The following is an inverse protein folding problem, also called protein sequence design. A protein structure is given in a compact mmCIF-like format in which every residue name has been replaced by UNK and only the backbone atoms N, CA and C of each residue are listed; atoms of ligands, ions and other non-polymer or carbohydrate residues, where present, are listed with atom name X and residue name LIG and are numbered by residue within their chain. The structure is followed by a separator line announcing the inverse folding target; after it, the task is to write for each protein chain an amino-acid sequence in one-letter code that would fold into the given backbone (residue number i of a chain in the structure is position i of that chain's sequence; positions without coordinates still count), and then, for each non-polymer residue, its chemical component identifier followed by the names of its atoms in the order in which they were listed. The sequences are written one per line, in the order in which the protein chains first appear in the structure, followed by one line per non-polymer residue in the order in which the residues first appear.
data_IF_155348162069
#
_entry.id   IF_155348162069
#
_cell.length_a   1.000
_cell.length_b   1.000
_cell.length_c   1.000
_cell.angle_alpha   90.00
_cell.angle_beta   90.00
_cell.angle_gamma   90.00
#
_symmetry.space_group_name_H-M   'P 1'
#
loop_
_entity.id
_entity.type
_entity.pdbx_description
1 polymer ?
#
# COMPACT_ATOMS: atom_id res chain seq x y z
N UNK A 1 10.42 -20.12 -4.98
CA UNK A 1 10.51 -18.40 -5.80
C UNK A 1 11.31 -17.58 -4.93
N UNK A 2 12.33 -17.35 -4.63
CA UNK A 2 12.36 -16.08 -3.41
C UNK A 2 11.55 -14.82 -4.03
N UNK A 3 10.71 -14.37 -3.31
CA UNK A 3 10.33 -13.14 -2.85
C UNK A 3 11.01 -11.99 -3.01
N UNK A 4 10.80 -11.06 -3.66
CA UNK A 4 11.59 -9.57 -3.23
C UNK A 4 11.85 -9.19 -1.58
N UNK A 5 12.45 -9.48 -0.70
CA UNK A 5 12.27 -8.81 0.79
C UNK A 5 11.86 -7.46 0.37
N UNK A 6 10.94 -6.97 1.50
CA UNK A 6 10.52 -6.09 1.82
C UNK A 6 10.55 -5.70 3.56
N UNK A 7 10.92 -6.27 4.00
CA UNK A 7 10.89 -6.65 5.64
C UNK A 7 11.57 -4.63 6.12
N UNK A 8 12.25 -4.30 5.67
CA UNK A 8 12.98 -2.89 6.48
C UNK A 8 11.61 -1.76 5.50
N UNK A 9 10.98 -1.95 4.27
CA UNK A 9 10.21 -0.89 4.30
C UNK A 9 8.74 -1.39 5.01
N UNK A 10 8.52 -2.63 5.33
CA UNK A 10 7.27 -2.64 6.58
C UNK A 10 7.48 -2.18 7.69
N UNK A 11 9.08 -2.01 8.07
CA UNK A 11 9.34 -1.87 9.34
C UNK A 11 9.23 0.12 9.38
N UNK A 12 10.22 0.13 8.21
CA UNK A 12 9.74 1.50 8.02
C UNK A 12 8.26 2.17 7.81
N UNK A 13 7.36 1.29 7.52
CA UNK A 13 6.19 2.07 7.45
C UNK A 13 5.55 1.61 8.46
N UNK A 14 5.60 0.68 9.61
CA UNK A 14 5.04 1.44 11.03
C UNK A 14 5.74 2.02 11.48
N UNK A 15 6.94 2.67 11.77
CA UNK A 15 7.79 3.64 12.45
C UNK A 15 6.74 5.20 11.56
N UNK A 16 6.52 4.56 10.19
CA UNK A 16 5.97 6.03 9.89
C UNK A 16 4.50 6.28 10.39
N UNK A 17 3.70 5.40 10.70
CA UNK A 17 2.34 5.23 11.39
C UNK A 17 1.95 5.27 12.47
N UNK A 18 3.33 4.95 13.23
CA UNK A 18 3.50 5.74 14.44
C UNK A 18 3.51 7.28 15.12
N UNK A 19 3.90 7.67 14.53
CA UNK A 19 3.69 9.73 14.63
C UNK A 19 2.78 10.28 13.37
N UNK A 20 1.99 9.16 12.25
CA UNK A 20 1.41 10.11 11.56
C UNK A 20 -0.16 9.42 11.66
N UNK A 21 -0.81 10.01 12.23
CA UNK A 21 -2.41 9.60 12.64
C UNK A 21 -3.51 9.61 10.60
N UNK A 22 -2.81 10.86 10.32
CA UNK A 22 -3.16 10.64 8.46
C UNK A 22 -2.14 10.73 8.07
N UNK A 23 -2.12 9.73 7.12
CA UNK A 23 -0.84 9.98 6.05
C UNK A 23 -1.36 9.30 3.89
N UNK A 24 -0.48 9.85 3.20
CA UNK A 24 -0.59 9.10 1.95
C UNK A 24 0.23 8.17 1.64
N UNK A 25 -0.21 7.02 1.46
CA UNK A 25 0.51 5.70 0.70
C UNK A 25 0.36 6.44 -0.73
N UNK A 26 1.75 7.27 -1.18
CA UNK A 26 1.91 6.86 -2.53
C UNK A 26 2.66 6.11 -2.85
N UNK A 27 2.63 5.34 -4.59
CA UNK A 27 3.35 4.51 -4.97
C UNK A 27 2.61 4.28 -6.25
N UNK A 28 3.72 4.26 -7.32
CA UNK A 28 3.09 4.49 -8.65
C UNK A 28 2.08 3.12 -8.65
N UNK A 29 1.51 3.31 -10.59
CA UNK A 29 0.75 2.09 -10.86
C UNK A 29 1.72 0.30 -11.13
N UNK A 30 1.54 -0.83 -10.54
CA UNK A 30 2.38 -1.83 -10.57
C UNK A 30 3.61 -1.98 -9.96
N UNK A 31 3.41 -0.73 -8.84
CA UNK A 31 4.38 -1.39 -7.79
C UNK A 31 4.39 -1.79 -6.62
N UNK A 32 2.98 -2.50 -7.14
CA UNK A 32 3.05 -3.53 -6.00
C UNK A 32 2.11 -3.40 -4.42
N UNK A 33 1.40 -1.98 -4.43
CA UNK A 33 0.76 -1.79 -3.42
C UNK A 33 -0.26 -2.29 -2.58
N UNK A 34 -0.65 -3.22 -3.47
CA UNK A 34 -1.93 -4.48 -2.75
C UNK A 34 -1.40 -5.53 -1.97
N UNK A 35 -0.01 -5.90 -2.99
CA UNK A 35 1.09 -6.32 -1.97
C UNK A 35 1.37 -6.56 -0.83
N UNK A 36 2.27 -5.16 -0.69
CA UNK A 36 2.98 -4.57 0.08
C UNK A 36 2.00 -4.81 1.52
N UNK A 37 0.64 -4.25 1.20
CA UNK A 37 -0.31 -3.90 2.25
C UNK A 37 -0.86 -4.82 2.50
N UNK A 38 -1.06 -6.03 2.17
CA UNK A 38 -1.17 -7.95 2.33
C UNK A 38 -0.40 -8.00 3.77
N UNK A 39 0.81 -7.71 2.61
CA UNK A 39 2.04 -8.41 3.73
C UNK A 39 2.28 -7.22 5.08
N UNK A 40 2.05 -6.29 4.67
CA UNK A 40 2.07 -5.55 6.12
C UNK A 40 1.09 -5.64 7.22
N UNK A 41 -0.45 -6.11 6.62
CA UNK A 41 -1.53 -6.24 7.44
C UNK A 41 -1.53 -8.06 8.17
N UNK A 42 -0.99 -8.57 7.70
CA UNK A 42 -0.52 -10.22 7.80
C UNK A 42 0.51 -10.15 8.97
N UNK A 43 1.59 -8.94 8.93
CA UNK A 43 2.66 -9.37 9.99
C UNK A 43 2.20 -8.43 11.01
N UNK A 44 1.21 -7.10 11.06
CA UNK A 44 1.15 -6.36 12.17
C UNK A 44 -0.33 -6.44 12.43
N UNK A 45 -1.02 -7.84 12.34
CA UNK A 45 -2.70 -8.08 12.82
C UNK A 45 -2.50 -8.42 14.14
N UNK A 46 -2.18 -8.46 14.99
CA UNK A 46 -1.79 -8.59 16.52
C UNK A 46 -1.58 -7.28 17.19
N UNK A 47 -1.37 -6.23 16.67
CA UNK A 47 -0.90 -4.80 16.69
C UNK A 47 -2.14 -3.85 16.72
N UNK A 48 -2.75 -4.32 15.08
CA UNK A 48 -3.58 -3.42 14.95
C UNK A 48 -4.79 -4.15 14.28
N UNK A 49 -5.96 -3.37 14.13
CA UNK A 49 -7.24 -3.41 13.84
C UNK A 49 -7.54 -3.02 12.29
N UNK A 50 -7.74 -3.76 11.29
CA UNK A 50 -7.75 -2.83 10.16
C UNK A 50 -9.24 -3.04 9.08
N UNK A 51 -9.49 -1.78 8.83
CA UNK A 51 -10.80 -1.72 7.76
C UNK A 51 -10.32 -1.64 6.28
N UNK A 52 -10.31 -2.04 5.13
CA UNK A 52 -10.12 -1.89 4.09
C UNK A 52 -11.24 -1.51 2.99
N UNK A 53 -11.18 -0.25 2.67
CA UNK A 53 -12.27 0.36 1.59
C UNK A 53 -11.86 0.14 0.24
N UNK A 54 -12.27 -0.01 -0.97
CA UNK A 54 -12.54 -0.22 -2.10
C UNK A 54 -13.13 1.10 -2.49
N UNK A 55 -13.01 2.57 -2.89
CA UNK A 55 -14.39 3.56 -3.83
C UNK A 55 -14.07 3.14 -4.60
N UNK A 56 -13.39 2.47 -5.48
CA UNK A 56 -14.07 2.39 -6.47
C UNK A 56 -15.53 1.50 -6.98
N UNK A 57 -15.53 0.60 -6.30
CA UNK A 57 -16.71 0.00 -5.73
C UNK A 57 -17.92 0.80 -5.67
N UNK A 58 -17.69 2.08 -5.17
CA UNK A 58 -19.15 2.72 -5.34
C UNK A 58 -18.73 4.03 -6.51
N UNK A 59 -18.17 3.61 -7.65
CA UNK A 59 -17.98 4.78 -8.40
C UNK A 59 -19.31 5.12 -9.55
N UNK A 60 -20.21 4.62 -9.23
CA UNK A 60 -21.51 4.88 -9.47
C UNK A 60 -22.35 5.43 -8.72
N UNK A 61 -21.90 5.58 -7.60
CA UNK A 61 -22.78 6.34 -6.57
C UNK A 61 -22.58 7.81 -7.24
N UNK A 62 -23.45 8.66 -6.45
CA UNK A 62 -24.06 10.39 -6.73
C UNK A 62 -22.90 10.92 -5.59
N UNK A 63 -22.33 11.68 -5.85
CA UNK A 63 -21.24 12.27 -4.90
C UNK A 63 -21.86 12.74 -3.56
N UNK A 64 -23.11 13.02 -3.54
CA UNK A 64 -23.59 13.27 -2.31
C UNK A 64 -23.45 11.89 -1.65
N UNK A 65 -23.60 10.65 -2.07
CA UNK A 65 -23.63 9.26 -1.69
C UNK A 65 -22.78 8.70 -1.19
N UNK A 66 -21.42 9.06 -1.36
CA UNK A 66 -20.27 8.41 -1.36
C UNK A 66 -19.98 7.79 -0.18
N UNK A 67 -20.41 8.88 1.11
CA UNK A 67 -20.17 8.65 2.14
C UNK A 67 -21.04 7.72 3.34
N UNK A 68 -22.46 7.66 2.58
CA UNK A 68 -23.82 6.42 3.25
C UNK A 68 -22.86 4.98 2.83
N UNK A 69 -22.02 4.86 1.64
CA UNK A 69 -21.48 3.62 0.71
C UNK A 69 -20.14 3.23 1.91
N UNK A 70 -19.26 4.11 1.89
CA UNK A 70 -18.14 4.23 3.01
C UNK A 70 -18.91 3.79 4.48
N UNK A 71 -19.91 4.54 4.76
CA UNK A 71 -20.05 4.23 6.43
C UNK A 71 -20.98 2.66 6.40
N UNK A 72 -21.51 2.45 5.50
CA UNK A 72 -21.95 0.63 5.41
C UNK A 72 -21.22 -0.26 4.91
N UNK A 73 -19.94 0.26 4.47
CA UNK A 73 -19.13 -0.98 4.20
C UNK A 73 -18.17 -0.52 5.22
N UNK A 74 -17.99 0.46 6.02
CA UNK A 74 -16.96 0.24 7.58
C UNK A 74 -17.90 -0.69 8.44
N UNK A 75 -19.51 -0.30 8.36
CA UNK A 75 -20.10 -1.28 9.42
C UNK A 75 -20.63 -2.62 9.04
N UNK A 76 -20.31 -2.93 7.60
CA UNK A 76 -20.27 -4.47 7.25
C UNK A 76 -19.00 -4.92 7.57
N UNK A 77 -17.96 -4.62 7.88
CA UNK A 77 -16.92 -5.24 7.72
C UNK A 77 -16.92 -5.38 8.85
N UNK A 78 -16.80 -4.50 10.39
CA UNK A 78 -17.19 -4.84 11.58
C UNK A 78 -18.20 -5.51 11.95
N UNK A 79 -18.84 -5.64 11.17
CA UNK A 79 -19.80 -7.24 12.07
C UNK A 79 -19.61 -8.07 11.35
N UNK A 80 -19.06 -8.29 10.38
CA UNK A 80 -18.34 -9.78 9.91
C UNK A 80 -17.58 -10.09 10.91
N UNK A 81 -16.95 -9.34 11.24
CA UNK A 81 -15.93 -9.96 12.27
C UNK A 81 -16.50 -9.76 13.98
N UNK A 82 -17.29 -9.89 14.01
CA UNK A 82 -18.13 -9.98 15.23
C UNK A 82 -17.88 -8.88 16.17
N UNK A 83 -17.23 -7.61 15.51
CA UNK A 83 -17.02 -6.55 16.63
C UNK A 83 -18.13 -5.65 17.23
N UNK A 84 -19.24 -5.53 16.49
CA UNK A 84 -20.63 -4.90 16.64
C UNK A 84 -21.36 -5.58 18.27
N UNK A 85 -21.17 -6.43 18.30
CA UNK A 85 -21.64 -7.00 19.82
C UNK A 85 -21.52 -6.79 21.30
N UNK A 86 -20.33 -5.84 21.37
CA UNK A 86 -20.63 -4.88 22.65
C UNK A 86 -21.38 -3.39 22.64
N UNK A 87 -21.95 -2.66 21.65
CA UNK A 87 -22.45 -1.81 21.71
C UNK A 87 -23.37 -1.67 22.63
N UNK A 88 -22.54 -0.72 23.58
CA UNK A 88 -23.25 0.48 24.44
C UNK A 88 -24.25 1.65 23.78
N UNK A 89 -25.25 1.35 23.75
CA UNK A 89 -26.20 2.32 23.25
C UNK A 89 -26.29 3.61 24.67
N UNK A 90 -26.12 3.10 25.28
CA UNK A 90 -26.24 3.96 26.73
C UNK A 90 -25.21 5.24 26.07
N UNK A 91 -23.69 4.95 26.09
CA UNK A 91 -22.18 5.88 25.47
C UNK A 91 -23.09 6.58 24.56
N UNK A 92 -23.91 6.51 23.85
CA UNK A 92 -24.67 7.27 22.55
C UNK A 92 -25.70 7.95 22.83
N UNK A 93 -25.38 9.26 24.21
CA UNK A 93 -26.01 9.60 24.47
C UNK A 93 -26.12 11.02 24.33
N UNK A 94 -25.27 11.42 23.12
CA UNK A 94 -24.41 12.89 22.35
C UNK A 94 -26.23 13.13 21.42
N UNK A 95 -26.37 14.38 21.20
CA UNK A 95 -27.48 15.28 20.82
C UNK A 95 -27.90 14.88 19.25
N UNK A 96 -27.07 13.90 18.57
CA UNK A 96 -26.48 14.31 17.42
C UNK A 96 -27.86 12.55 16.89
N UNK A 97 -27.78 11.99 17.39
CA UNK A 97 -28.92 10.36 17.54
C UNK A 97 -30.30 10.48 17.16
N UNK A 98 -30.79 10.70 15.86
CA UNK A 98 -32.32 10.76 15.45
C UNK A 98 -33.14 9.69 15.93
N UNK A 99 -34.38 9.71 16.25
CA UNK A 99 -35.11 8.44 16.07
C UNK A 99 -35.32 7.84 14.99
N UNK A 100 -34.79 8.40 13.75
CA UNK A 100 -34.90 7.88 12.72
C UNK A 100 -33.43 7.27 12.13
N UNK A 101 -32.22 7.87 12.33
CA UNK A 101 -31.18 7.30 11.89
C UNK A 101 -30.89 5.72 12.80
N UNK A 102 -31.47 5.91 14.15
CA UNK A 102 -31.59 4.62 14.88
C UNK A 102 -32.54 3.67 14.28
N UNK A 103 -33.47 3.87 13.55
CA UNK A 103 -34.33 2.94 12.65
C UNK A 103 -33.49 2.52 11.50
N UNK A 104 -32.91 3.30 11.45
CA UNK A 104 -31.89 2.85 9.73
C UNK A 104 -30.93 2.14 10.05
N UNK A 105 -30.38 2.59 11.22
CA UNK A 105 -29.29 1.30 11.14
C UNK A 105 -29.21 0.00 12.17
N UNK A 106 -30.32 0.16 12.75
CA UNK A 106 -30.96 -1.40 13.10
C UNK A 106 -31.73 -2.03 11.83
N UNK A 107 -32.35 -1.42 10.87
CA UNK A 107 -32.65 -1.80 9.98
C UNK A 107 -31.28 -2.60 9.15
N UNK A 108 -30.59 -1.51 9.02
CA UNK A 108 -29.60 -1.97 8.35
C UNK A 108 -29.01 -3.28 8.79
N UNK A 109 -28.90 -3.33 10.26
CA UNK A 109 -27.76 -4.48 10.84
C UNK A 109 -28.87 -5.66 11.20
N UNK A 110 -30.06 -5.81 11.14
CA UNK A 110 -30.67 -6.81 10.95
C UNK A 110 -30.66 -7.26 9.41
N UNK A 111 -30.77 -6.51 8.25
CA UNK A 111 -30.24 -7.08 6.89
C UNK A 111 -28.94 -7.92 6.85
N UNK A 112 -27.71 -7.39 7.80
CA UNK A 112 -26.69 -7.74 7.90
C UNK A 112 -25.95 -8.82 8.32
N UNK A 113 -26.50 -8.72 9.81
CA UNK A 113 -26.31 -9.78 11.12
C UNK A 113 -27.50 -10.98 11.12
N UNK A 114 -26.77 -12.17 11.43
CA UNK A 114 -28.16 -13.54 11.01
C UNK A 114 -28.45 -13.37 12.45
N UNK A 115 -29.89 -13.99 12.08
CA UNK A 115 -30.55 -14.07 13.00
C UNK A 115 -30.13 -14.85 14.78
N UNK A 116 -30.26 -14.31 16.04
CA UNK A 116 -29.46 -14.40 16.69
C UNK A 116 -29.51 -13.83 18.21
N UNK A 117 -29.18 -14.18 19.37
CA UNK A 117 -28.54 -13.99 20.20
C UNK A 117 -28.38 -12.05 20.08
N UNK A 118 -27.21 -11.84 19.30
CA UNK A 118 -26.80 -10.50 18.97
C UNK A 118 -27.83 -9.52 18.49
N UNK A 119 -28.50 -9.76 17.76
CA UNK A 119 -29.47 -9.00 16.89
C UNK A 119 -30.41 -8.76 18.37
N UNK A 120 -30.93 -9.53 18.58
CA UNK A 120 -31.94 -9.39 19.89
C UNK A 120 -31.53 -8.10 20.99
N UNK A 121 -30.32 -8.20 21.69
CA UNK A 121 -29.45 -7.53 22.36
C UNK A 121 -29.57 -5.99 21.36
N UNK A 122 -29.47 -6.08 20.49
CA UNK A 122 -29.46 -5.01 19.73
C UNK A 122 -30.73 -4.19 19.68
N UNK A 123 -31.74 -5.07 19.25
CA UNK A 123 -32.89 -4.63 19.77
C UNK A 123 -33.80 -3.88 20.34
N UNK A 124 -33.21 -4.76 21.74
CA UNK A 124 -33.49 -4.46 23.28
C UNK A 124 -32.86 -2.85 23.56
N UNK A 125 -31.78 -2.68 23.57
CA UNK A 125 -31.08 -1.47 23.58
C UNK A 125 -31.43 -0.68 23.12
N UNK A 126 -31.83 -0.90 21.52
CA UNK A 126 -32.33 0.67 20.88
C UNK A 126 -33.73 0.90 20.96
N UNK A 127 -34.94 -0.15 21.84
CA UNK A 127 -35.99 0.72 22.23
C UNK A 127 -35.84 1.21 23.75
N UNK A 128 -35.13 0.96 24.65
CA UNK A 128 -34.11 1.55 25.62
C UNK A 128 -33.62 2.85 25.35
N UNK A 129 -33.04 3.11 24.64
CA UNK A 129 -32.38 4.13 23.86
C UNK A 129 -33.78 4.91 23.33
N UNK A 130 -34.58 4.60 22.58
CA UNK A 130 -35.88 5.25 21.51
C UNK A 130 -36.47 6.16 22.70
N UNK A 131 -36.75 5.29 24.08
CA UNK A 131 -37.50 5.79 25.13
C UNK A 131 -36.65 6.87 26.00
N UNK A 132 -35.62 6.92 26.38
CA UNK A 132 -34.88 7.84 26.68
C UNK A 132 -34.81 9.26 26.12
N UNK A 133 -34.32 8.86 24.92
CA UNK A 133 -34.35 9.88 23.72
C UNK A 133 -35.60 10.92 23.57
N UNK A 134 -37.06 10.50 23.80
CA UNK A 134 -38.21 11.37 23.28
C UNK A 134 -38.45 12.18 24.86
N UNK A 135 -37.52 11.49 25.96
CA UNK A 135 -37.90 12.44 27.75
C UNK A 135 -36.55 13.58 27.07
N UNK A 136 -35.45 13.29 26.49
CA UNK A 136 -34.61 14.72 27.03
C UNK A 136 -34.67 15.46 25.34
N UNK A 137 -35.13 15.55 24.41
CA UNK A 137 -35.54 16.24 23.33
C UNK A 137 -35.65 17.81 23.58
N UNK A 138 -34.06 18.76 23.41
CA UNK A 138 -34.94 20.33 23.09
C UNK A 138 -34.90 20.75 21.48
N UNK A 139 -35.44 22.09 21.51
CA UNK A 139 -35.57 22.31 19.94
C UNK A 139 -34.54 22.62 19.51
N UNK A 140 -33.61 22.88 20.28
CA UNK A 140 -31.98 23.19 19.98
C UNK A 140 -31.41 21.82 19.22
N UNK A 141 -31.20 21.36 20.18
CA UNK A 141 -31.06 19.15 19.99
C UNK A 141 -31.55 19.00 18.80
N UNK A 142 -32.86 19.12 18.58
CA UNK A 142 -33.69 18.52 17.05
C UNK A 142 -32.78 19.12 15.86
N UNK A 143 -32.81 20.86 16.16
CA UNK A 143 -32.24 21.73 14.59
C UNK A 143 -30.73 21.06 14.34
N UNK A 144 -29.53 20.65 16.13
CA UNK A 144 -28.83 20.78 15.66
C UNK A 144 -28.49 19.17 14.86
N UNK A 145 -29.13 18.28 15.70
CA UNK A 145 -28.93 17.06 14.92
C UNK A 145 -29.41 16.75 13.40
N UNK A 146 -30.33 17.87 13.16
CA UNK A 146 -30.61 17.89 11.56
C UNK A 146 -29.64 18.34 10.91
N UNK A 147 -29.10 19.44 11.21
CA UNK A 147 -28.07 20.07 10.44
C UNK A 147 -26.99 18.96 10.26
N UNK A 148 -26.37 18.66 11.29
CA UNK A 148 -25.33 18.03 11.23
C UNK A 148 -25.28 16.85 10.81
N UNK A 149 -26.77 16.02 10.15
CA UNK A 149 -26.63 14.76 9.72
C UNK A 149 -27.57 14.37 7.89
N UNK A 150 -26.95 16.32 7.59
CA UNK A 150 -27.74 16.29 6.30
C UNK A 150 -26.79 15.37 5.36
N UNK A 151 -27.19 14.37 4.53
CA UNK A 151 -26.34 13.85 3.88
C UNK A 151 -26.02 14.56 2.52
N UNK A 152 -24.80 14.62 1.98
CA UNK A 152 -23.63 15.75 1.27
C UNK A 152 -23.27 16.61 2.06
N UNK A 153 -23.91 16.85 3.29
CA UNK A 153 -23.59 17.95 4.05
C UNK A 153 -21.71 17.83 4.22
N UNK A 154 -21.13 18.93 5.08
CA UNK A 154 -19.58 18.96 5.20
C UNK A 154 -19.77 18.03 6.51
N UNK A 155 -20.41 17.40 7.60
CA UNK A 155 -19.90 17.02 9.03
C UNK A 155 -20.68 15.39 8.28
N UNK A 156 -21.97 14.90 7.78
CA UNK A 156 -22.33 13.67 7.69
C UNK A 156 -21.85 13.05 8.81
N UNK A 157 -22.46 13.52 10.17
CA UNK A 157 -22.53 13.16 11.26
C UNK A 157 -23.89 12.60 12.30
N UNK A 158 -24.21 10.98 11.91
CA UNK A 158 -25.37 10.39 11.46
C UNK A 158 -25.25 9.23 12.70
N UNK A 159 -26.15 8.45 12.87
CA UNK A 159 -26.46 7.16 13.46
C UNK A 159 -25.09 6.27 13.20
N UNK A 160 -25.27 5.92 11.82
CA UNK A 160 -24.22 5.13 11.45
C UNK A 160 -22.72 5.87 11.79
N UNK A 161 -21.88 7.22 11.98
CA UNK A 161 -21.15 7.60 12.51
C UNK A 161 -20.76 7.18 13.66
N UNK A 162 -22.07 7.14 14.79
CA UNK A 162 -21.84 7.31 15.69
C UNK A 162 -21.59 5.54 16.41
N UNK A 163 -22.14 5.06 15.55
CA UNK A 163 -21.61 3.51 15.87
C UNK A 163 -20.79 2.97 15.83
N UNK A 164 -19.85 3.65 14.90
CA UNK A 164 -18.84 2.98 14.27
C UNK A 164 -17.84 3.92 15.20
N UNK A 165 -17.82 5.08 15.95
CA UNK A 165 -16.73 5.22 16.81
C UNK A 165 -17.08 4.47 18.41
N UNK A 166 -18.71 4.54 18.51
CA UNK A 166 -18.51 3.16 19.69
C UNK A 166 -18.09 2.02 19.38
N UNK A 167 -18.12 1.58 18.42
CA UNK A 167 -17.40 0.31 18.03
C UNK A 167 -15.99 0.04 18.11
N UNK A 168 -15.56 1.60 17.35
CA UNK A 168 -13.75 1.65 17.59
C UNK A 168 -13.14 1.62 18.86
N UNK A 169 -13.98 2.38 20.36
CA UNK A 169 -13.52 2.49 21.42
C UNK A 169 -13.85 1.17 21.70
N UNK A 170 -14.08 0.89 21.61
CA UNK A 170 -14.56 -0.95 21.96
C UNK A 170 -13.25 -1.35 21.56
N UNK A 171 -13.01 -1.79 20.10
CA UNK A 171 -12.01 -2.21 19.65
C UNK A 171 -10.58 -1.72 20.28
N UNK A 172 -10.38 -0.41 20.39
CA UNK A 172 -8.78 0.34 21.32
C UNK A 172 -9.00 -0.58 22.69
N UNK A 173 -10.10 -0.41 23.38
CA UNK A 173 -10.25 -0.91 24.65
C UNK A 173 -9.64 -2.24 24.68
N UNK A 174 -9.58 -2.83 23.92
CA UNK A 174 -8.88 -4.58 23.47
C UNK A 174 -7.63 -4.58 23.34
N UNK A 175 -6.97 -3.28 23.24
CA UNK A 175 -5.69 -3.08 22.94
C UNK A 175 -4.67 -3.20 21.56
N UNK A 176 -6.19 -2.82 20.42
CA UNK A 176 -5.68 -2.84 19.01
C UNK A 176 -5.62 -1.40 19.09
N UNK A 177 -4.69 -0.93 17.86
CA UNK A 177 -4.91 0.37 17.19
C UNK A 177 -5.48 0.07 15.76
N UNK A 178 -6.43 1.00 15.67
CA UNK A 178 -7.73 1.42 14.67
C UNK A 178 -6.72 2.30 13.13
N UNK A 179 -7.03 1.15 12.22
CA UNK A 179 -6.76 1.54 10.82
C UNK A 179 -7.32 1.41 9.88
N UNK A 180 -7.72 2.71 9.18
CA UNK A 180 -8.49 3.00 7.49
C UNK A 180 -7.63 3.02 6.81
N UNK A 181 -7.74 2.12 5.87
CA UNK A 181 -6.95 1.86 4.40
C UNK A 181 -8.30 2.10 3.43
N UNK A 182 -8.01 3.50 2.53
CA UNK A 182 -8.61 3.77 1.20
C UNK A 182 -8.06 3.47 0.28
N UNK A 183 -8.30 2.74 -0.44
CA UNK A 183 -7.21 1.96 -2.04
C UNK A 183 -7.69 2.74 -3.04
N UNK A 184 -7.06 2.90 -3.50
CA UNK A 184 -7.06 3.15 -5.46
C UNK A 184 -7.90 4.31 -5.61
N UNK A 185 -7.24 5.70 -4.33
CA UNK A 185 -8.12 7.06 -4.86
C UNK A 185 -8.11 7.67 -6.20
N UNK A 186 -6.94 7.49 -6.68
CA UNK A 186 -6.69 7.81 -7.83
C UNK A 186 -7.60 7.41 -9.79
N UNK A 187 -8.13 6.66 -8.88
CA UNK A 187 -8.79 5.82 -10.10
C UNK A 187 -10.81 5.92 -10.14
N UNK A 188 -10.98 6.50 -8.95
CA UNK A 188 -12.52 7.04 -9.16
C UNK A 188 -12.37 8.50 -9.56
N UNK A 189 -13.70 8.95 -9.57
CA UNK A 189 -14.09 10.39 -9.88
C UNK A 189 -13.65 11.35 -8.98
N UNK A 190 -13.24 12.37 -9.76
CA UNK A 190 -12.38 13.80 -9.18
C UNK A 190 -12.94 13.94 -8.36
N UNK A 191 -14.05 14.15 -8.33
CA UNK A 191 -15.34 14.88 -7.43
C UNK A 191 -15.69 14.03 -6.20
N UNK A 192 -15.39 12.61 -6.46
CA UNK A 192 -15.38 11.88 -5.40
C UNK A 192 -13.90 11.88 -4.31
N UNK A 193 -12.92 11.48 -5.21
CA UNK A 193 -11.42 11.98 -4.54
C UNK A 193 -11.54 12.79 -3.58
N UNK A 194 -11.68 13.97 -4.29
CA UNK A 194 -11.71 15.45 -3.39
C UNK A 194 -12.63 15.39 -2.32
N UNK A 195 -13.88 14.61 -2.00
CA UNK A 195 -14.96 14.84 -1.52
C UNK A 195 -14.11 13.97 -0.32
N UNK A 196 -13.91 12.63 -0.76
CA UNK A 196 -13.37 11.83 0.49
C UNK A 196 -11.90 12.53 1.26
N UNK A 197 -10.94 13.37 0.85
CA UNK A 197 -10.28 13.72 1.23
C UNK A 197 -10.77 15.10 2.45
N UNK A 198 -11.60 15.95 1.71
CA UNK A 198 -12.24 17.14 2.45
C UNK A 198 -13.06 16.28 3.54
N UNK A 199 -14.01 15.40 3.54
CA UNK A 199 -14.75 15.38 4.70
C UNK A 199 -13.96 14.17 5.64
N UNK A 200 -13.25 13.18 5.17
CA UNK A 200 -12.26 12.66 6.42
C UNK A 200 -11.21 13.59 7.14
N UNK A 201 -10.37 14.68 6.55
CA UNK A 201 -9.60 15.64 6.64
C UNK A 201 -10.92 16.70 7.31
N UNK A 202 -12.07 17.06 7.34
CA UNK A 202 -13.13 17.99 7.95
C UNK A 202 -12.70 17.99 9.95
N UNK A 203 -12.21 19.26 10.01
CA UNK A 203 -12.20 19.08 11.67
C UNK A 203 -13.49 19.18 12.34
N UNK A 204 -13.45 18.40 12.66
CA UNK A 204 -14.85 18.35 13.62
C UNK A 204 -14.51 19.73 14.43
N UNK A 205 -15.77 20.36 14.38
CA UNK A 205 -15.87 21.38 14.93
C UNK A 205 -16.29 21.83 16.57
N UNK A 206 -15.09 22.13 17.23
CA UNK A 206 -15.02 21.77 18.56
C UNK A 206 -16.45 22.80 18.69
N UNK A 207 -17.08 23.49 18.63
CA UNK A 207 -18.43 23.68 18.83
C UNK A 207 -19.39 23.11 19.18
N UNK A 208 -19.40 22.09 17.88
CA UNK A 208 -20.48 20.70 18.03
C UNK A 208 -19.98 19.38 19.52
N UNK A 209 -18.78 19.81 19.70
CA UNK A 209 -18.65 18.41 20.24
C UNK A 209 -17.89 18.93 21.74
N UNK A 210 -18.12 19.47 22.32
CA UNK A 210 -17.76 20.15 23.70
C UNK A 210 -16.63 18.92 24.28
N UNK A 211 -16.04 18.28 23.79
CA UNK A 211 -15.18 17.06 24.21
C UNK A 211 -14.45 16.40 23.42
N UNK A 212 -14.62 16.21 22.44
CA UNK A 212 -14.43 15.21 21.49
C UNK A 212 -12.69 15.67 20.69
N UNK A 213 -11.62 14.69 21.43
CA UNK A 213 -10.47 14.58 20.94
C UNK A 213 -9.80 13.70 19.34
N UNK A 214 -11.18 13.68 18.72
CA UNK A 214 -10.93 13.29 17.60
C UNK A 214 -10.12 13.70 16.18
N UNK A 215 -9.54 12.77 15.83
CA UNK A 215 -8.32 13.30 14.71
C UNK A 215 -8.85 13.58 13.54
N UNK A 216 -10.40 12.61 13.41
CA UNK A 216 -10.97 12.27 12.16
C UNK A 216 -12.17 12.04 12.07
N UNK A 217 -12.89 11.64 11.01
CA UNK A 217 -14.33 11.66 11.12
C UNK A 217 -14.77 10.47 11.81
N UNK A 218 -14.00 9.51 11.65
CA UNK A 218 -15.06 8.22 12.91
C UNK A 218 -13.96 7.91 13.93
N UNK A 219 -13.02 8.94 14.53
CA UNK A 219 -12.05 8.04 15.06
C UNK A 219 -11.05 7.10 15.35
N UNK A 220 -10.85 6.72 13.60
CA UNK A 220 -9.67 5.92 13.63
C UNK A 220 -8.03 6.48 14.49
N UNK A 221 -7.25 5.84 14.70
CA UNK A 221 -5.99 6.13 15.04
C UNK A 221 -5.51 6.13 14.18
N UNK A 222 -5.20 5.50 12.89
CA UNK A 222 -4.33 6.19 11.81
C UNK A 222 -5.16 5.82 10.13
N UNK A 223 -5.41 6.87 9.50
CA UNK A 223 -6.15 6.68 8.09
C UNK A 223 -5.12 6.92 7.35
N UNK A 224 -5.04 6.09 6.23
CA UNK A 224 -4.13 5.41 5.14
C UNK A 224 -4.83 5.77 4.15
N UNK A 225 -4.50 6.95 3.07
CA UNK A 225 -4.81 7.18 1.66
C UNK A 225 -4.01 6.53 0.54
N UNK A 226 -4.55 5.70 -0.30
CA UNK A 226 -3.89 5.17 -0.96
C UNK A 226 -3.99 5.87 -2.56
N UNK A 227 -2.84 6.75 -3.52
CA UNK A 227 -2.93 6.73 -4.85
C UNK A 227 -1.43 6.90 -5.06
N UNK A 228 -1.96 7.31 -6.32
CA UNK A 228 -0.51 8.01 -7.32
C UNK A 228 0.23 9.57 -6.76
N UNK A 229 0.58 10.14 -6.33
CA UNK A 229 0.80 11.56 -5.59
C UNK A 229 0.85 12.16 -7.08
N UNK A 230 1.70 11.88 -8.13
CA UNK A 230 1.85 12.57 -9.49
C UNK A 230 0.97 12.51 -10.17
N UNK A 231 -0.12 11.59 -10.38
CA UNK A 231 -1.19 11.59 -10.83
C UNK A 231 -2.13 12.20 -10.53
N UNK A 232 -3.11 12.29 -8.94
CA UNK A 232 -3.35 13.10 -8.24
C UNK A 232 -2.83 14.20 -8.57
N UNK A 233 -2.07 14.82 -8.65
CA UNK A 233 -1.34 16.15 -8.71
C UNK A 233 -2.09 16.80 -10.11
N UNK A 234 -1.96 16.00 -11.21
CA UNK A 234 -2.03 15.93 -12.18
C UNK A 234 -3.84 16.28 -12.30
N UNK A 235 -4.95 15.59 -11.69
CA UNK A 235 -6.29 15.64 -11.80
C UNK A 235 -6.56 16.79 -11.06
N UNK A 236 -5.47 17.52 -10.04
CA UNK A 236 -5.89 18.63 -9.27
C UNK A 236 -5.90 19.74 -9.98
N UNK A 237 -4.34 19.75 -11.03
CA UNK A 237 -4.51 21.16 -11.89
C UNK A 237 -5.54 20.98 -13.23
N UNK A 238 -5.83 19.62 -13.14
CA UNK A 238 -6.95 19.94 -14.15
C UNK A 238 -8.18 20.21 -13.69
N UNK A 239 -8.96 20.23 -12.25
CA UNK A 239 -9.86 20.07 -11.89
C UNK A 239 -10.15 21.55 -11.28
N UNK A 240 -8.83 22.61 -10.25
CA UNK A 240 -8.35 23.62 -10.15
C UNK A 240 -7.72 24.66 -10.29
N UNK A 241 -7.22 24.41 -12.10
CA UNK A 241 -6.06 25.42 -12.69
C UNK A 241 -4.72 25.04 -12.11
N UNK A 242 -3.90 25.18 -13.30
CA UNK A 242 -2.47 25.29 -13.36
C UNK A 242 -1.45 25.90 -12.12
N UNK A 243 -2.60 27.45 -11.42
CA UNK A 243 -2.14 28.24 -10.61
C UNK A 243 -2.24 27.43 -9.41
N UNK A 244 -3.11 26.36 -9.32
CA UNK A 244 -3.46 25.88 -7.84
C UNK A 244 -2.47 25.68 -7.07
N UNK A 245 -2.52 25.71 -5.65
CA UNK A 245 -1.29 25.29 -4.61
C UNK A 245 -1.52 23.77 -4.39
N UNK A 246 -1.58 22.60 -4.75
CA UNK A 246 -1.34 21.32 -5.07
C UNK A 246 -0.70 21.18 -3.48
N UNK A 247 0.58 20.99 -3.01
CA UNK A 247 1.10 20.93 -1.94
C UNK A 247 0.12 21.38 -0.50
N UNK A 248 0.27 22.39 -1.09
CA UNK A 248 -0.69 23.38 0.48
C UNK A 248 -1.95 22.40 0.42
N UNK A 249 -2.80 22.05 -0.26
CA UNK A 249 -3.76 21.54 -0.32
C UNK A 249 -4.10 20.01 -0.20
N UNK A 250 -3.02 19.20 -0.17
CA UNK A 250 -2.79 17.97 -0.14
C UNK A 250 -2.17 17.82 1.19
N UNK A 251 -1.30 19.06 1.97
CA UNK A 251 -1.09 18.73 3.31
C UNK A 251 -2.08 19.14 4.43
N UNK A 252 -3.31 19.80 3.79
CA UNK A 252 -4.32 19.31 4.67
C UNK A 252 -4.70 17.95 5.59
N UNK A 253 -4.59 16.90 4.94
CA UNK A 253 -4.95 15.45 4.61
C UNK A 253 -3.99 14.47 5.36
N UNK A 254 -2.63 15.46 5.48
CA UNK A 254 -1.55 14.29 6.12
C UNK A 254 -1.04 15.37 7.55
N UNK A 255 -0.83 14.54 8.50
CA UNK A 255 0.27 14.52 10.16
C UNK A 255 1.24 15.48 9.61
N UNK A 256 1.98 14.58 9.01
CA UNK A 256 3.56 15.16 8.44
C UNK A 256 3.89 15.00 6.93
N UNK A 257 3.73 13.81 6.80
CA UNK A 257 4.60 13.84 5.15
C UNK A 257 3.95 12.29 4.46
N UNK A 258 4.13 12.27 3.68
CA UNK A 258 3.27 11.09 2.55
C UNK A 258 4.47 10.23 2.80
N UNK A 259 4.17 8.76 2.62
CA UNK A 259 5.45 7.39 2.72
C UNK A 259 5.32 7.17 0.63
N UNK A 260 6.51 7.51 0.57
CA UNK A 260 6.34 6.90 -0.91
C UNK A 260 7.24 5.66 -0.69
N UNK A 261 6.37 4.93 -1.60
CA UNK A 261 6.96 3.34 -1.61
C UNK A 261 7.17 2.83 -3.12
N UNK A 262 8.35 2.63 -3.60
CA UNK A 262 8.44 2.07 -4.90
C UNK A 262 9.31 0.36 -4.59
N UNK A 263 8.51 -1.02 -5.08
CA UNK A 263 9.22 -1.56 -5.24
C UNK A 263 10.09 -2.04 -6.28
N UNK A 264 10.01 -1.16 -7.36
CA UNK A 264 11.33 -0.65 -8.61
C UNK A 264 12.74 -0.46 -7.51
N UNK A 265 12.90 0.31 -6.92
CA UNK A 265 14.01 0.90 -5.82
C UNK A 265 14.23 -0.52 -4.91
N UNK A 266 13.30 -1.32 -4.40
CA UNK A 266 13.44 -2.81 -3.64
C UNK A 266 14.25 -3.09 -4.15
N UNK A 267 13.59 -3.90 -5.61
CA UNK A 267 13.82 -4.61 -6.51
C UNK A 267 15.47 -4.54 -7.16
N UNK A 268 15.79 -3.11 -7.78
CA UNK A 268 16.79 -3.00 -8.09
C UNK A 268 17.86 -3.09 -6.86
N UNK A 269 17.50 -2.56 -5.54
CA UNK A 269 19.13 -2.53 -4.65
C UNK A 269 19.18 -4.17 -4.60
N UNK A 270 17.90 -4.82 -4.19
CA UNK A 270 18.07 -6.74 -4.34
C UNK A 270 19.03 -6.87 -5.50
N UNK A 271 18.45 -6.42 -6.92
CA UNK A 271 19.08 -6.90 -7.97
C UNK A 271 21.00 -6.97 -7.68
N UNK A 272 21.35 -5.43 -7.49
CA UNK A 272 22.82 -5.30 -6.94
C UNK A 272 23.17 -6.39 -5.74
N UNK A 273 22.67 -6.46 -5.08
CA UNK A 273 22.53 -7.63 -4.07
C UNK A 273 23.16 -8.52 -4.84
N UNK A 274 22.07 -9.59 -5.29
CA UNK A 274 22.82 -10.75 -6.24
C UNK A 274 23.78 -10.41 -7.45
N UNK A 275 23.40 -9.43 -7.78
CA UNK A 275 24.95 -9.07 -8.89
C UNK A 275 26.45 -9.29 -8.23
N UNK A 276 26.28 -8.02 -6.96
CA UNK A 276 27.53 -8.23 -5.97
C UNK A 276 28.61 -9.60 -5.25
N UNK A 277 27.07 -10.27 -5.32
CA UNK A 277 27.24 -11.66 -4.23
C UNK A 277 27.62 -12.91 -5.47
N UNK A 278 27.20 -12.97 -6.78
CA UNK A 278 27.27 -13.82 -7.57
C UNK A 278 28.18 -13.43 -8.63
N UNK A 279 28.22 -12.16 -9.41
CA UNK A 279 29.34 -11.55 -10.07
C UNK A 279 30.33 -10.98 -9.63
N UNK A 280 30.61 -10.40 -8.55
CA UNK A 280 31.82 -9.75 -7.83
C UNK A 280 31.41 -8.40 -8.27
N UNK A 281 30.76 -7.78 -8.89
CA UNK A 281 30.61 -6.59 -9.31
C UNK A 281 29.24 -5.42 -8.83
N UNK A 282 30.10 -4.33 -8.46
CA UNK A 282 29.26 -3.29 -7.92
C UNK A 282 28.58 -2.12 -9.01
N UNK A 283 27.66 -1.69 -8.43
CA UNK A 283 27.19 -0.26 -9.51
C UNK A 283 27.70 0.37 -10.01
N UNK A 284 29.09 0.64 -9.22
CA UNK A 284 30.18 1.27 -10.03
C UNK A 284 31.18 0.88 -11.43
N UNK A 285 31.02 -0.31 -11.07
CA UNK A 285 31.81 -1.18 -11.93
C UNK A 285 31.06 -1.19 -13.28
N UNK A 286 29.71 -1.00 -13.07
CA UNK A 286 28.93 -1.16 -14.84
C UNK A 286 28.80 0.39 -14.85
N UNK A 287 28.59 1.24 -14.44
CA UNK A 287 28.84 2.91 -15.08
C UNK A 287 30.44 2.94 -15.88
N UNK A 288 31.44 1.88 -15.06
CA UNK A 288 32.90 1.88 -15.50
C UNK A 288 32.85 1.12 -17.43
N UNK A 289 32.18 0.14 -17.12
CA UNK A 289 31.92 -0.49 -18.48
C UNK A 289 31.25 0.34 -19.40
N UNK A 290 30.10 0.89 -18.72
CA UNK A 290 29.21 1.75 -19.89
C UNK A 290 28.37 2.54 -19.25
N UNK A 291 27.95 3.76 -18.70
CA UNK A 291 27.03 4.73 -18.62
C UNK A 291 25.80 4.06 -18.95
N UNK A 292 25.79 3.72 -20.38
CA UNK A 292 24.43 3.42 -20.81
C UNK A 292 24.35 1.94 -20.63
N UNK A 293 25.00 1.30 -20.46
CA UNK A 293 24.45 -0.09 -19.50
C UNK A 293 24.03 -0.30 -18.23
N UNK A 294 24.95 0.97 -16.80
CA UNK A 294 24.27 1.01 -16.24
C UNK A 294 22.78 1.48 -15.47
N UNK A 295 22.24 2.41 -16.87
CA UNK A 295 20.91 3.03 -17.04
C UNK A 295 20.27 1.83 -17.75
N UNK A 296 20.35 1.21 -18.36
CA UNK A 296 19.28 -0.25 -19.00
C UNK A 296 19.55 -0.84 -17.95
N UNK A 297 19.97 -1.95 -17.03
CA UNK A 297 20.17 -2.25 -15.91
C UNK A 297 19.32 -1.59 -14.63
N UNK A 298 19.50 -0.27 -14.26
CA UNK A 298 18.50 0.95 -13.51
C UNK A 298 17.28 0.80 -13.80
N UNK A 299 16.94 0.79 -15.51
CA UNK A 299 15.52 0.66 -15.75
C UNK A 299 14.60 -0.32 -15.67
N UNK A 300 15.19 -1.42 -15.53
CA UNK A 300 14.66 -2.94 -15.45
C UNK A 300 13.26 -3.18 -15.18
N UNK A 301 12.34 -3.37 -15.63
CA UNK A 301 11.19 -3.74 -14.83
C UNK A 301 10.65 -4.99 -13.84
N UNK A 302 10.46 -4.62 -12.85
CA UNK A 302 9.90 -6.05 -11.73
C UNK A 302 10.19 -7.35 -12.52
N UNK A 303 9.42 -7.68 -13.57
CA UNK A 303 8.88 -8.71 -14.20
C UNK A 303 10.77 -9.45 -14.74
N UNK A 304 11.38 -8.65 -15.59
CA UNK A 304 12.49 -8.37 -15.46
C UNK A 304 13.33 -8.68 -15.15
N UNK A 305 13.65 -8.33 -13.86
CA UNK A 305 14.45 -8.62 -12.64
C UNK A 305 14.14 -9.92 -11.93
N UNK A 306 12.39 -9.81 -11.81
CA UNK A 306 12.28 -11.31 -10.91
C UNK A 306 13.02 -12.46 -11.97
N UNK A 307 13.14 -12.48 -13.30
CA UNK A 307 13.12 -13.49 -14.39
C UNK A 307 14.75 -13.56 -14.72
N UNK A 308 15.61 -12.53 -14.18
CA UNK A 308 17.15 -12.39 -13.61
C UNK A 308 17.16 -13.00 -12.49
N UNK A 309 17.00 -13.03 -11.56
CA UNK A 309 17.39 -13.72 -10.61
C UNK A 309 16.76 -14.92 -9.96
N UNK A 310 15.93 -15.54 -10.76
CA UNK A 310 15.43 -16.73 -10.83
C UNK A 310 16.17 -17.49 -12.18
N UNK A 311 16.37 -17.08 -12.97
CA UNK A 311 17.23 -17.66 -14.52
C UNK A 311 18.61 -17.53 -14.54
N UNK A 312 19.25 -16.88 -13.57
CA UNK A 312 20.59 -17.06 -13.59
C UNK A 312 21.44 -18.26 -13.23
N UNK A 313 21.09 -18.72 -11.92
CA UNK A 313 21.07 -20.48 -11.45
C UNK A 313 20.94 -20.97 -13.03
N UNK A 314 19.81 -21.48 -13.20
CA UNK A 314 18.52 -22.44 -14.58
C UNK A 314 19.95 -21.86 -15.91
N UNK A 315 20.26 -20.97 -16.46
CA UNK A 315 21.01 -20.20 -17.67
C UNK A 315 22.37 -21.14 -17.57
N UNK A 316 22.48 -21.42 -16.20
CA UNK A 316 24.59 -21.67 -15.91
C UNK A 316 24.22 -23.42 -16.11
N UNK A 317 23.07 -23.72 -15.47
CA UNK A 317 23.03 -25.22 -15.41
C UNK A 317 22.37 -25.84 -17.19
N UNK A 318 22.02 -24.84 -17.77
CA UNK A 318 21.41 -24.99 -19.12
C UNK A 318 22.89 -25.31 -19.64
N UNK A 319 23.80 -24.59 -19.51
CA UNK A 319 25.59 -25.05 -20.16
C UNK A 319 26.58 -25.76 -19.46
N UNK A 320 26.28 -26.64 -18.89
CA UNK A 320 26.91 -27.36 -18.31
C UNK A 320 26.96 -28.36 -18.94
N UNK A 321 26.36 -28.81 -19.68
CA UNK A 321 26.09 -29.97 -20.67
C UNK A 321 27.04 -30.05 -22.07
N UNK A 322 27.34 -28.80 -22.02
CA UNK A 322 27.99 -28.53 -23.37
C UNK A 322 29.80 -29.15 -23.13
N UNK A 323 29.73 -29.02 -21.91
CA UNK A 323 30.97 -28.42 -21.48
C UNK A 323 31.66 -30.16 -20.96
N UNK A 324 30.89 -31.00 -20.59
CA UNK A 324 31.15 -32.26 -20.36
C UNK A 324 32.04 -33.66 -21.39
N UNK A 325 31.34 -33.07 -22.57
CA UNK A 325 32.08 -34.25 -23.43
C UNK A 325 33.32 -34.09 -24.13
N UNK A 326 34.00 -32.76 -24.03
CA UNK A 326 35.41 -32.79 -24.67
C UNK A 326 36.81 -32.77 -23.88
N UNK A 327 36.71 -32.83 -22.63
CA UNK A 327 37.75 -33.34 -21.63
C UNK A 327 37.66 -34.01 -20.41
N UNK A 328 36.78 -34.46 -20.02
CA UNK A 328 36.82 -35.20 -18.68
C UNK A 328 36.18 -34.00 -17.50
N UNK A 329 36.59 -33.53 -17.42
CA UNK A 329 36.66 -32.53 -16.38
C UNK A 329 35.86 -31.65 -15.80
N UNK A 330 34.85 -31.90 -14.63
CA UNK A 330 33.83 -30.96 -14.23
C UNK A 330 34.11 -29.63 -14.48
N UNK A 331 33.91 -29.01 -14.98
CA UNK A 331 33.75 -27.57 -15.05
C UNK A 331 33.26 -26.80 -13.23
N UNK A 332 33.24 -25.91 -13.12
CA UNK A 332 32.31 -25.44 -12.11
C UNK A 332 31.67 -23.89 -12.80
N UNK A 333 30.92 -24.53 -13.23
CA UNK A 333 30.12 -23.22 -13.77
C UNK A 333 29.52 -22.03 -12.80
N UNK A 334 29.40 -22.48 -11.63
CA UNK A 334 29.45 -21.37 -10.95
C UNK A 334 30.19 -20.15 -10.75
N UNK A 335 30.57 -19.74 -11.43
CA UNK A 335 31.66 -18.96 -11.19
C UNK A 335 31.50 -17.30 -11.27
N UNK A 336 31.64 -16.07 -11.13
CA UNK A 336 31.27 -15.08 -10.69
C UNK A 336 31.56 -14.29 -12.52
N UNK A 337 32.31 -14.78 -13.75
CA UNK A 337 32.39 -15.03 -14.87
C UNK A 337 30.98 -15.09 -15.77
N UNK A 338 30.80 -16.50 -15.39
CA UNK A 338 29.37 -17.48 -15.82
C UNK A 338 28.52 -16.50 -15.36
N UNK A 339 28.17 -16.31 -14.23
CA UNK A 339 27.23 -15.32 -14.11
C UNK A 339 26.94 -14.15 -14.43
N UNK A 340 28.06 -13.48 -14.90
CA UNK A 340 28.13 -12.26 -15.10
C UNK A 340 27.67 -12.13 -16.96
N UNK A 341 28.27 -13.11 -17.56
CA UNK A 341 27.90 -13.09 -19.03
C UNK A 341 26.42 -13.80 -19.31
N UNK A 342 25.74 -14.66 -17.94
CA UNK A 342 24.49 -15.24 -18.23
C UNK A 342 23.63 -13.58 -17.80
N UNK A 343 23.68 -12.84 -16.96
CA UNK A 343 23.54 -11.51 -16.83
C UNK A 343 23.17 -10.85 -17.67
N UNK A 344 24.25 -10.31 -18.76
CA UNK A 344 24.07 -9.78 -20.06
C UNK A 344 23.66 -10.41 -21.02
N UNK A 345 23.50 -11.70 -21.43
CA UNK A 345 22.42 -12.34 -22.03
C UNK A 345 20.89 -12.13 -21.91
N UNK A 346 20.49 -12.25 -20.19
CA UNK A 346 19.31 -12.08 -20.33
C UNK A 346 19.37 -10.47 -20.00
N UNK A 347 20.04 -9.63 -20.40
CA UNK A 347 19.19 -8.27 -20.18
C UNK A 347 19.78 -7.86 -22.00
N UNK A 348 20.09 -8.88 -22.74
CA UNK A 348 19.81 -8.65 -24.25
C UNK A 348 20.95 -8.47 -24.94
N UNK A 349 22.04 -8.30 -24.13
CA UNK A 349 23.82 -8.83 -25.15
C UNK A 349 24.16 -9.83 -24.97
N UNK A 350 24.24 -9.91 -26.35
CA UNK A 350 24.13 -11.55 -26.70
C UNK A 350 25.81 -11.67 -27.34
N UNK A 351 26.00 -9.85 -28.01
CA UNK A 351 27.35 -10.46 -28.96
C UNK A 351 28.29 -10.78 -27.61
N UNK A 352 28.67 -11.53 -27.79
CA UNK A 352 30.65 -11.46 -27.49
C UNK A 352 31.76 -11.04 -27.22
N UNK A 353 31.79 -9.48 -28.72
CA UNK A 353 32.77 -8.40 -28.45
C UNK A 353 32.39 -7.80 -27.79
N UNK A 354 30.89 -6.79 -27.72
CA UNK A 354 30.56 -6.10 -26.68
C UNK A 354 30.85 -6.54 -25.16
N UNK A 355 30.14 -7.81 -24.97
CA UNK A 355 30.68 -8.45 -23.44
C UNK A 355 32.43 -8.21 -23.09
N UNK A 356 32.84 -8.64 -24.11
CA UNK A 356 34.62 -8.08 -23.76
C UNK A 356 35.06 -6.66 -23.73
N UNK A 357 34.10 -6.28 -24.46
CA UNK A 357 34.69 -4.94 -24.76
C UNK A 357 33.95 -4.55 -22.69
N UNK A 358 33.24 -4.56 -22.94
CA UNK A 358 32.59 -4.06 -21.17
C UNK A 358 33.35 -4.71 -20.20
N UNK A 359 33.74 -5.80 -19.71
CA UNK A 359 34.78 -6.59 -18.85
C UNK A 359 36.31 -5.68 -19.18
N UNK A 360 37.08 -5.45 -20.24
CA UNK A 360 38.09 -4.45 -20.26
C UNK A 360 38.46 -3.33 -19.48
N UNK A 361 37.15 -3.07 -19.90
CA UNK A 361 36.72 -1.53 -18.75
C UNK A 361 36.53 -1.73 -17.27
N UNK A 362 36.89 -2.62 -17.02
CA UNK A 362 36.53 -2.96 -15.23
C UNK A 362 38.49 -2.29 -14.53
N UNK A 363 38.18 -2.26 -13.37
CA UNK A 363 39.06 -1.45 -12.45
C UNK A 363 40.15 -2.93 -12.29
N UNK A 364 41.56 -3.11 -12.82
CA UNK A 364 42.16 -4.49 -12.33
C UNK A 364 41.84 -5.05 -11.05
N UNK A 365 40.92 -4.82 -10.10
CA UNK A 365 40.88 -5.47 -9.32
C UNK A 365 39.54 -6.18 -9.32
N UNK A 366 38.40 -5.38 -10.02
CA UNK A 366 37.07 -5.93 -10.10
C UNK A 366 37.41 -6.56 -11.47
N UNK A 367 38.11 -6.32 -11.97
CA UNK A 367 38.36 -7.46 -13.36
C UNK A 367 38.90 -9.07 -13.13
N UNK A 368 39.83 -8.50 -12.07
CA UNK A 368 40.42 -9.90 -11.29
C UNK A 368 39.72 -11.19 -10.74
N UNK A 369 38.28 -10.15 -9.70
CA UNK A 369 37.79 -10.86 -9.08
C UNK A 369 36.80 -11.59 -10.43
N UNK A 370 35.95 -11.15 -11.27
CA UNK A 370 35.67 -11.52 -11.84
C UNK A 370 36.38 -12.54 -13.16
N UNK A 371 37.66 -12.51 -13.21
CA UNK A 371 38.28 -13.03 -14.18
C UNK A 371 39.14 -14.38 -13.37
N UNK A 372 39.20 -14.52 -12.15
CA UNK A 372 39.78 -16.08 -11.60
C UNK A 372 39.23 -16.81 -12.55
N UNK A 373 39.00 -16.94 -13.64
CA UNK A 373 38.61 -18.21 -14.11
C UNK A 373 38.55 -18.10 -16.05
N UNK A 374 39.18 -16.76 -15.90
CA UNK A 374 39.07 -16.45 -17.20
C UNK A 374 40.50 -17.48 -18.44
N UNK A 375 41.55 -18.01 -17.48
CA UNK A 375 42.27 -18.82 -18.01
C UNK A 375 41.82 -20.36 -18.42
N UNK A 376 40.70 -20.39 -17.62
CA UNK A 376 40.01 -21.84 -17.65
C UNK A 376 39.52 -21.81 -18.94
N UNK A 377 38.48 -20.99 -19.19
CA UNK A 377 37.33 -20.91 -20.49
C UNK A 377 38.64 -20.39 -22.06
N UNK A 378 39.57 -19.59 -21.81
CA UNK A 378 40.26 -18.97 -22.74
C UNK A 378 41.51 -21.45 -23.55
N UNK A 379 41.33 -22.02 -22.18
CA UNK A 379 41.92 -23.20 -22.52
C UNK A 379 40.76 -23.97 -23.31
N UNK A 380 39.83 -23.47 -23.06
CA UNK A 380 38.47 -24.68 -23.88
C UNK A 380 37.24 -23.96 -24.61
N UNK A 381 38.19 -22.58 -25.43
CA UNK A 381 37.70 -22.57 -26.97
C UNK A 381 38.36 -23.66 -27.71
N UNK A 382 38.08 -24.91 -28.64
CA UNK A 382 39.09 -25.35 -29.69
C UNK A 382 39.14 -23.99 -30.42
N UNK A 383 40.52 -23.98 -30.47
CA UNK A 383 41.18 -23.76 -31.37
C UNK A 383 40.79 -23.59 -32.64
N UNK A 384 39.76 -23.71 -33.67
CA UNK A 384 39.15 -23.86 -34.99
C UNK A 384 39.52 -22.74 -35.71
N UNK A 385 40.70 -21.62 -35.73
CA UNK A 385 41.22 -20.60 -36.50
C UNK A 385 42.55 -20.76 -36.86
N UNK A 386 42.98 -21.89 -37.61
CA UNK A 386 44.05 -21.66 -38.36
C UNK A 386 44.70 -20.35 -38.80
N UNK A 387 45.14 -19.55 -38.10
CA UNK A 387 45.90 -18.35 -38.17
C UNK A 387 46.65 -18.57 -39.16
N UNK A 388 46.39 -18.37 -40.28
CA UNK A 388 47.16 -17.88 -41.45
C UNK A 388 47.80 -16.16 -41.57
#
# INVERSE_FOLDING_TARGET
MELIPIDKELSDFKSHLEINERTIFSAKFGDGKTFFLNEFKKLYKDDYYFITLYPINYSIADNQDIFEYIKRDILFQLAKDGKLNPIDFEGITNSIFTLESLKEVISFLISCLPKGEILNKILEKGKTFAKKYKEEQTTFKKYESWFTSQKGGLYEHDGYTELIIETLKYIKSSGYKTVLIIEDLDRIDPAHLFRILNVLGAHIDEHLYEKSNYSNKFDFDNIITIFDNSTTENIFYHCYGKNANYNGYINKFISHQPFYYSINKVAQEYLYKIISNKCCLSKEDFNNMSNELEKKISSLSIRTIKSIISGMDSYIIERDYIGNDYLGTKFNTKSPLTYTIALFKMIGINDIITIKEYLFKLPELSLLNCVNVFLMIYYLTPSNTTVQ
#
